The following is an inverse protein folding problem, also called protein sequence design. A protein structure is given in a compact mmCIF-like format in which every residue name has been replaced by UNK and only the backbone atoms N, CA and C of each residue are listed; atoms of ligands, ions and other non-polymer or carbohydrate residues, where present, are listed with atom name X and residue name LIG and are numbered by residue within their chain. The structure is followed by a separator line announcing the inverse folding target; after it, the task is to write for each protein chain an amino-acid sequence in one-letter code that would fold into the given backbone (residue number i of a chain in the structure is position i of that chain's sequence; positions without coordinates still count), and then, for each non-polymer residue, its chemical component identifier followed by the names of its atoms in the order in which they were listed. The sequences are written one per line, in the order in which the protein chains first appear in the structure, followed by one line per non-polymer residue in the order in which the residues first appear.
data_IF_676283022277
#
_entry.id   IF_676283022277
#
_cell.length_a   1.000
_cell.length_b   1.000
_cell.length_c   1.000
_cell.angle_alpha   90.00
_cell.angle_beta   90.00
_cell.angle_gamma   90.00
#
_symmetry.space_group_name_H-M   'P 1'
#
loop_
_entity.id
_entity.type
_entity.pdbx_description
1 polymer ?
#
# COMPACT_ATOMS: atom_id res chain seq x y z
N UNK A 1 -1.49 -32.22 13.32
CA UNK A 1 -2.21 -32.44 12.22
C UNK A 1 -3.41 -33.52 12.68
N UNK A 2 -4.78 -33.80 12.53
CA UNK A 2 -5.83 -34.28 13.08
C UNK A 2 -5.77 -35.46 12.04
N UNK A 3 -5.41 -36.44 12.06
CA UNK A 3 -5.63 -37.63 11.17
C UNK A 3 -7.03 -38.24 10.99
N UNK A 4 -8.25 -37.53 11.80
CA UNK A 4 -9.31 -37.91 11.56
C UNK A 4 -10.13 -37.76 10.23
N UNK A 5 -9.56 -37.00 9.86
CA UNK A 5 -10.13 -35.99 8.62
C UNK A 5 -9.88 -36.41 7.09
N UNK A 6 -8.85 -37.42 7.42
CA UNK A 6 -9.04 -37.73 5.78
C UNK A 6 -9.08 -39.45 5.81
N UNK A 7 -9.94 -39.88 4.57
CA UNK A 7 -10.34 -41.21 4.00
C UNK A 7 -8.84 -41.73 3.96
N UNK A 8 -8.56 -42.89 5.22
CA UNK A 8 -7.57 -43.55 4.92
C UNK A 8 -7.29 -44.67 3.65
N UNK A 9 -8.04 -44.68 2.77
CA UNK A 9 -8.02 -45.09 1.88
C UNK A 9 -7.42 -44.51 0.59
N UNK A 10 -7.08 -43.22 0.89
CA UNK A 10 -6.47 -41.87 -0.45
C UNK A 10 -5.56 -41.32 0.07
N UNK A 11 -4.96 -40.81 1.50
CA UNK A 11 -4.17 -40.42 1.71
C UNK A 11 -2.58 -41.48 2.10
N UNK A 12 -1.49 -41.36 2.39
CA UNK A 12 -0.95 -41.82 2.89
C UNK A 12 0.48 -40.85 3.43
N UNK A 13 0.44 -40.90 4.93
CA UNK A 13 1.30 -40.43 6.00
C UNK A 13 2.69 -40.34 4.99
N UNK A 14 3.54 -39.25 4.68
CA UNK A 14 4.58 -39.21 4.17
C UNK A 14 5.94 -38.90 4.97
N UNK A 15 5.44 -37.69 5.93
CA UNK A 15 6.58 -37.31 6.88
C UNK A 15 8.05 -36.84 5.90
N UNK A 16 7.84 -37.14 4.64
CA UNK A 16 9.29 -36.65 4.23
C UNK A 16 9.76 -35.29 4.32
N UNK A 17 10.83 -34.70 4.81
CA UNK A 17 11.60 -33.71 4.88
C UNK A 17 12.51 -33.81 3.85
N UNK A 18 12.63 -32.97 3.00
CA UNK A 18 13.84 -32.72 2.02
C UNK A 18 14.49 -31.44 2.08
N UNK A 19 15.70 -31.31 3.13
CA UNK A 19 16.35 -29.90 3.50
C UNK A 19 17.33 -29.46 2.36
N UNK A 20 16.96 -28.68 2.67
CA UNK A 20 18.31 -27.40 1.89
C UNK A 20 17.46 -27.67 0.57
N UNK A 21 16.23 -27.67 0.48
CA UNK A 21 15.37 -27.19 -1.42
C UNK A 21 16.02 -26.09 -2.02
N UNK A 22 16.35 -25.78 -2.97
CA UNK A 22 16.56 -24.94 -3.91
C UNK A 22 15.49 -24.47 -4.79
N UNK A 23 14.56 -23.08 -4.32
CA UNK A 23 13.74 -22.56 -4.72
C UNK A 23 14.19 -21.24 -5.70
N UNK A 24 14.39 -21.59 -7.11
CA UNK A 24 14.66 -20.76 -7.78
C UNK A 24 14.57 -19.71 -7.90
N UNK A 25 13.17 -19.16 -7.54
CA UNK A 25 12.55 -18.08 -7.84
C UNK A 25 12.36 -17.06 -7.04
N UNK A 26 12.58 -17.71 -5.47
CA UNK A 26 13.09 -16.66 -4.78
C UNK A 26 13.96 -16.43 -4.10
N UNK A 27 15.21 -17.00 -5.34
CA UNK A 27 16.51 -17.07 -4.82
C UNK A 27 17.05 -15.41 -6.18
N UNK A 28 15.91 -15.98 -7.28
CA UNK A 28 16.41 -14.28 -8.55
C UNK A 28 15.69 -13.41 -7.76
N UNK A 29 14.52 -13.59 -6.66
CA UNK A 29 14.12 -12.41 -6.12
C UNK A 29 14.78 -11.59 -4.96
N UNK A 30 15.78 -12.05 -4.82
CA UNK A 30 16.74 -11.59 -3.94
C UNK A 30 16.21 -12.40 -2.18
N UNK A 31 15.69 -13.33 -2.30
CA UNK A 31 15.56 -14.19 -1.00
C UNK A 31 16.54 -15.03 -1.05
N UNK A 32 17.23 -16.05 0.26
CA UNK A 32 17.96 -16.76 0.50
C UNK A 32 17.42 -17.89 -0.41
N UNK A 33 16.29 -18.23 -0.92
CA UNK A 33 16.26 -19.72 -2.02
C UNK A 33 16.18 -20.46 -1.31
N UNK A 34 16.47 -21.59 0.07
CA UNK A 34 17.22 -22.45 0.65
C UNK A 34 15.78 -22.47 1.50
N UNK A 35 15.40 -23.66 1.68
CA UNK A 35 14.51 -23.81 2.65
C UNK A 35 14.40 -25.40 2.84
N UNK A 36 13.63 -26.06 3.42
CA UNK A 36 12.78 -26.93 3.81
C UNK A 36 11.78 -27.79 3.15
N UNK A 37 11.43 -28.46 2.82
CA UNK A 37 10.34 -28.99 1.96
C UNK A 37 9.90 -30.31 3.43
N UNK A 38 8.76 -29.88 3.37
CA UNK A 38 8.13 -30.93 4.09
C UNK A 38 6.74 -31.63 3.54
N UNK A 39 6.49 -32.48 2.97
CA UNK A 39 5.65 -33.46 2.47
C UNK A 39 4.99 -34.50 3.23
N UNK A 40 4.06 -33.60 4.06
CA UNK A 40 3.20 -34.51 5.18
C UNK A 40 2.49 -35.64 4.23
N UNK A 41 2.00 -35.66 3.42
CA UNK A 41 0.72 -36.63 2.51
C UNK A 41 1.04 -36.95 1.55
N UNK A 42 0.87 -38.24 0.82
CA UNK A 42 0.59 -38.60 -0.39
C UNK A 42 -0.70 -39.02 -0.56
N UNK A 43 -1.41 -38.44 -1.74
CA UNK A 43 -2.60 -38.96 -2.04
C UNK A 43 -2.84 -39.48 -3.66
N UNK A 44 -3.18 -40.34 -3.43
CA UNK A 44 -3.23 -41.66 -4.49
C UNK A 44 -4.69 -41.43 -4.75
N UNK A 45 -5.04 -41.22 -6.59
CA UNK A 45 -6.30 -41.41 -6.50
C UNK A 45 -6.47 -41.99 -8.03
N UNK A 46 -7.39 -43.12 -7.60
CA UNK A 46 -7.45 -44.16 -8.83
C UNK A 46 -8.53 -43.50 -10.03
N UNK A 47 -8.67 -43.38 -11.38
CA UNK A 47 -9.64 -43.32 -12.19
C UNK A 47 -9.84 -43.93 -13.00
N UNK A 48 -11.03 -44.03 -13.21
CA UNK A 48 -11.49 -45.17 -14.39
C UNK A 48 -11.87 -43.99 -15.63
N UNK A 49 -11.86 -44.97 -17.27
CA UNK A 49 -12.50 -44.14 -18.23
C UNK A 49 -13.56 -42.85 -17.95
N UNK A 50 -13.49 -41.60 -18.45
CA UNK A 50 -14.60 -40.73 -18.18
C UNK A 50 -14.75 -40.49 -16.85
N UNK A 51 -14.74 -41.27 -15.47
CA UNK A 51 -14.59 -40.76 -14.10
C UNK A 51 -14.40 -39.56 -14.16
N UNK A 52 -15.13 -38.55 -13.06
CA UNK A 52 -14.54 -37.70 -12.49
C UNK A 52 -14.49 -37.71 -10.77
N UNK A 53 -13.91 -37.05 -10.16
CA UNK A 53 -13.44 -37.11 -8.79
C UNK A 53 -12.89 -36.24 -8.26
N UNK A 54 -13.79 -35.21 -7.42
CA UNK A 54 -13.67 -34.06 -6.95
C UNK A 54 -13.26 -34.05 -5.56
N UNK A 55 -12.14 -33.83 -4.80
CA UNK A 55 -11.83 -34.13 -3.57
C UNK A 55 -10.95 -32.02 -3.29
N UNK A 56 -11.17 -32.19 -1.69
CA UNK A 56 -10.72 -31.03 -1.27
C UNK A 56 -9.46 -31.13 -0.02
N UNK A 57 -8.51 -30.14 -0.44
CA UNK A 57 -7.14 -30.45 0.64
C UNK A 57 -7.31 -29.03 1.30
N UNK A 58 -7.72 -29.23 2.62
CA UNK A 58 -7.82 -28.22 3.88
C UNK A 58 -6.15 -28.17 4.37
N UNK A 59 -5.78 -27.01 4.01
CA UNK A 59 -4.50 -27.05 5.21
C UNK A 59 -4.85 -25.48 5.76
N UNK A 60 -4.53 -25.13 6.81
CA UNK A 60 -4.78 -23.89 7.77
C UNK A 60 -3.43 -23.62 9.15
N UNK A 61 -3.18 -22.75 9.44
CA UNK A 61 -2.07 -22.50 10.49
C UNK A 61 -2.85 -22.38 12.13
N UNK A 62 -3.90 -22.30 11.90
CA UNK A 62 -5.43 -22.25 12.91
C UNK A 62 -5.84 -23.35 13.16
N UNK A 63 -6.50 -23.27 14.30
CA UNK A 63 -7.43 -25.11 14.78
C UNK A 63 -8.17 -25.07 13.46
N UNK A 64 -8.34 -26.47 12.54
CA UNK A 64 -9.67 -26.96 12.01
C UNK A 64 -11.12 -26.89 12.41
N UNK A 65 -11.45 -26.33 11.90
CA UNK A 65 -13.15 -26.24 11.92
C UNK A 65 -13.82 -27.20 11.26
N UNK A 66 -15.00 -27.35 11.25
CA UNK A 66 -15.86 -28.26 10.95
C UNK A 66 -16.08 -28.12 9.47
N UNK A 67 -16.26 -27.22 8.92
CA UNK A 67 -16.55 -26.60 7.51
C UNK A 67 -15.80 -27.43 6.46
N UNK A 68 -16.44 -28.72 5.37
CA UNK A 68 -15.68 -28.96 4.48
C UNK A 68 -15.20 -28.32 3.27
N UNK A 69 -14.53 -28.94 2.77
CA UNK A 69 -13.80 -28.18 1.61
C UNK A 69 -14.55 -27.50 0.98
N UNK A 70 -16.09 -28.16 0.40
CA UNK A 70 -17.43 -27.61 -0.18
C UNK A 70 -17.85 -26.58 -0.05
N UNK A 71 -18.03 -26.53 1.57
CA UNK A 71 -18.33 -25.15 2.23
C UNK A 71 -17.82 -23.81 1.69
N UNK A 72 -16.10 -24.38 2.11
CA UNK A 72 -15.57 -22.81 2.37
C UNK A 72 -15.04 -22.63 0.83
N UNK A 73 -15.12 -23.50 -0.27
CA UNK A 73 -14.91 -22.92 -2.01
C UNK A 73 -16.75 -22.25 -2.44
N UNK A 74 -17.79 -22.65 -1.70
CA UNK A 74 -18.69 -21.95 -1.99
C UNK A 74 -18.64 -20.22 -0.96
N UNK A 75 -18.59 -20.42 -0.24
CA UNK A 75 -18.33 -19.01 0.91
C UNK A 75 -17.25 -18.30 0.28
N UNK A 76 -16.13 -18.74 -0.60
CA UNK A 76 -15.37 -17.96 -1.43
C UNK A 76 -16.05 -17.28 -2.75
N UNK A 77 -16.63 -18.52 -3.43
CA UNK A 77 -17.24 -18.17 -4.68
C UNK A 77 -18.34 -16.69 -4.39
N UNK A 78 -19.42 -17.00 -3.03
CA UNK A 78 -20.21 -16.03 -2.70
C UNK A 78 -19.81 -14.64 -2.19
N UNK A 79 -18.70 -14.36 -1.67
CA UNK A 79 -17.90 -13.15 -1.22
C UNK A 79 -17.54 -12.42 -2.56
N UNK A 80 -17.05 -13.44 -3.51
CA UNK A 80 -16.35 -12.65 -4.96
C UNK A 80 -17.33 -12.64 -5.28
N UNK A 81 -18.53 -12.98 -5.61
CA UNK A 81 -19.90 -12.60 -6.48
C UNK A 81 -20.53 -11.48 -5.46
N UNK A 82 -20.20 -11.58 -4.53
CA UNK A 82 -21.11 -10.41 -3.58
C UNK A 82 -20.16 -9.16 -3.49
N UNK A 83 -19.00 -8.88 -3.73
CA UNK A 83 -18.22 -7.85 -3.99
C UNK A 83 -18.44 -7.51 -5.55
N UNK A 84 -18.55 -8.39 -6.57
CA UNK A 84 -18.80 -7.26 -7.81
C UNK A 84 -20.29 -6.96 -8.19
N UNK A 85 -21.32 -7.71 -7.31
CA UNK A 85 -22.47 -7.00 -7.00
C UNK A 85 -22.64 -5.37 -6.12
N UNK A 86 -21.63 -5.51 -5.25
CA UNK A 86 -21.52 -4.32 -4.53
C UNK A 86 -20.81 -3.43 -5.13
N UNK A 87 -19.68 -3.55 -6.14
CA UNK A 87 -19.23 -2.23 -6.72
C UNK A 87 -20.18 -1.92 -8.20
N UNK A 88 -21.21 -3.22 -8.79
CA UNK A 88 -21.82 -2.64 -9.43
C UNK A 88 -21.27 -1.89 -10.55
N UNK A 89 -20.39 -2.68 -11.01
CA UNK A 89 -19.96 -2.00 -12.54
C UNK A 89 -20.22 -3.10 -13.77
N UNK A 90 -20.71 -2.34 -14.61
CA UNK A 90 -20.74 -3.10 -15.95
C UNK A 90 -20.17 -3.25 -16.79
N UNK A 91 -18.95 -4.11 -16.59
CA UNK A 91 -17.57 -4.23 -17.19
C UNK A 91 -17.00 -5.76 -16.69
N UNK A 92 -16.98 -6.77 -17.65
CA UNK A 92 -16.51 -8.06 -17.03
C UNK A 92 -15.01 -7.74 -16.62
N UNK A 93 -14.17 -6.92 -17.41
CA UNK A 93 -12.37 -7.38 -16.65
C UNK A 93 -12.59 -6.51 -15.37
N UNK A 94 -12.72 -4.97 -15.41
CA UNK A 94 -13.65 -4.25 -14.20
C UNK A 94 -14.13 -5.26 -13.42
N UNK A 95 -15.11 -6.65 -13.22
CA UNK A 95 -15.50 -7.12 -12.15
C UNK A 95 -14.22 -8.49 -12.21
N UNK A 96 -13.46 -8.71 -13.18
CA UNK A 96 -12.46 -9.72 -12.65
C UNK A 96 -11.31 -9.09 -11.46
N UNK A 97 -11.44 -7.78 -12.09
CA UNK A 97 -10.07 -7.24 -11.01
C UNK A 97 -10.79 -6.77 -9.55
N UNK A 98 -12.37 -6.32 -9.50
CA UNK A 98 -12.76 -6.46 -8.42
C UNK A 98 -12.44 -7.94 -7.19
N UNK A 99 -12.54 -9.26 -8.10
CA UNK A 99 -12.48 -10.28 -7.40
C UNK A 99 -10.97 -10.44 -7.34
N UNK A 100 -10.00 -9.76 -7.89
CA UNK A 100 -8.68 -10.25 -7.90
C UNK A 100 -7.91 -8.84 -6.53
N UNK A 101 -8.74 -7.98 -6.57
CA UNK A 101 -8.35 -6.68 -5.20
C UNK A 101 -8.67 -7.43 -4.21
N UNK A 102 -9.58 -8.40 -3.94
CA UNK A 102 -9.75 -8.90 -2.40
C UNK A 102 -8.65 -9.94 -1.67
N UNK A 103 -7.76 -10.41 -2.65
CA UNK A 103 -6.46 -11.21 -2.30
C UNK A 103 -5.65 -10.27 -1.31
N UNK A 104 -5.50 -8.66 -1.70
CA UNK A 104 -4.95 -7.77 -1.37
C UNK A 104 -5.15 -7.58 -0.30
N UNK A 105 -6.61 -7.00 0.26
CA UNK A 105 -7.40 -6.67 1.21
C UNK A 105 -7.10 -7.48 2.51
N UNK A 106 -6.49 -7.64 3.39
CA UNK A 106 -6.00 -8.27 4.52
C UNK A 106 -6.32 -8.00 5.93
N UNK A 107 -6.70 -8.75 7.08
CA UNK A 107 -6.81 -8.49 8.45
C UNK A 107 -4.96 -8.58 8.50
N UNK A 108 -4.69 -7.22 9.55
CA UNK A 108 -3.40 -6.34 10.56
C UNK A 108 -3.74 -7.16 11.79
N UNK A 109 -3.27 -8.04 11.93
CA UNK A 109 -2.75 -8.88 13.63
C UNK A 109 -2.83 -7.37 14.48
N UNK A 110 -2.02 -6.99 14.28
CA UNK A 110 -1.48 -6.24 15.03
C UNK A 110 -2.53 -4.68 15.46
N UNK A 111 -3.17 -4.37 14.72
CA UNK A 111 -4.00 -3.01 14.74
C UNK A 111 -5.54 -3.51 15.01
N UNK A 112 -5.84 -4.96 14.46
CA UNK A 112 -7.24 -5.98 14.17
C UNK A 112 -7.85 -5.06 13.11
N UNK A 113 -7.59 -4.33 12.01
CA UNK A 113 -8.59 -3.71 11.33
C UNK A 113 -8.08 -3.90 9.88
N UNK A 114 -8.33 -3.70 8.71
CA UNK A 114 -7.99 -3.93 7.50
C UNK A 114 -6.30 -3.22 6.88
N UNK A 115 -5.98 -3.98 6.01
CA UNK A 115 -4.32 -3.59 5.23
C UNK A 115 -4.60 -3.81 3.83
N UNK A 116 -3.64 -3.58 3.14
CA UNK A 116 -3.45 -3.61 1.88
C UNK A 116 -2.03 -4.07 1.41
N UNK A 117 -1.77 -5.71 1.09
CA UNK A 117 -0.45 -6.04 0.65
C UNK A 117 0.36 -5.29 -0.38
N UNK A 118 1.26 -5.16 -0.55
CA UNK A 118 1.88 -4.64 -1.64
C UNK A 118 1.94 -5.75 -2.89
N UNK A 119 2.65 -7.24 -2.96
CA UNK A 119 2.03 -7.87 -3.49
C UNK A 119 2.31 -9.16 -3.30
N UNK A 120 1.63 -10.18 -3.07
CA UNK A 120 1.73 -11.70 -2.85
C UNK A 120 2.76 -12.59 -4.09
N UNK A 121 3.75 -12.90 -3.40
CA UNK A 121 3.61 -13.56 -1.74
C UNK A 121 4.99 -13.11 -1.02
N UNK A 122 5.63 -11.84 -1.42
CA UNK A 122 7.01 -11.36 -0.82
C UNK A 122 6.82 -10.15 -0.26
N UNK A 123 5.81 -9.58 -0.26
CA UNK A 123 5.45 -8.11 0.20
C UNK A 123 5.11 -8.02 1.35
N UNK A 124 5.07 -7.02 2.26
CA UNK A 124 3.90 -6.68 3.28
C UNK A 124 3.04 -5.73 3.06
N UNK A 125 2.54 -5.04 3.87
CA UNK A 125 1.95 -3.84 3.70
C UNK A 125 2.47 -2.39 3.81
N UNK A 126 2.82 -1.74 2.33
CA UNK A 126 3.79 -0.74 2.14
C UNK A 126 2.75 0.36 2.01
N UNK A 127 3.32 1.75 2.39
CA UNK A 127 2.78 3.03 2.45
C UNK A 127 2.06 3.18 1.52
N UNK A 128 3.17 3.68 0.52
CA UNK A 128 3.26 4.21 -0.76
C UNK A 128 2.06 3.25 -1.75
N UNK A 129 2.26 2.00 -2.11
CA UNK A 129 1.34 1.20 -2.61
C UNK A 129 0.15 0.68 -1.94
N UNK A 130 -0.17 0.86 -0.51
CA UNK A 130 -1.67 1.03 -0.50
C UNK A 130 -2.46 2.61 -0.68
N UNK A 131 -1.54 3.23 -0.13
CA UNK A 131 -2.42 4.83 -0.48
C UNK A 131 -2.45 4.60 -2.27
N UNK A 132 -1.62 4.30 -2.81
CA UNK A 132 -1.87 4.72 -4.37
C UNK A 132 -3.14 3.88 -4.99
N UNK A 133 -2.57 2.77 -4.58
CA UNK A 133 -3.82 1.39 -4.74
C UNK A 133 -5.38 1.82 -4.33
N UNK A 134 -5.82 2.52 -3.22
CA UNK A 134 -6.55 2.32 -2.11
C UNK A 134 -7.97 2.92 -3.33
N UNK A 135 -7.86 4.11 -3.68
CA UNK A 135 -8.85 4.75 -4.17
C UNK A 135 -9.52 2.89 -5.60
N UNK A 136 -8.92 2.26 -6.05
CA UNK A 136 -8.74 1.19 -7.10
C UNK A 136 -9.57 0.00 -6.23
N UNK A 137 -8.77 -0.06 -5.28
CA UNK A 137 -9.15 -1.26 -4.67
C UNK A 137 -10.24 -1.30 -3.77
N UNK A 138 -10.70 -0.06 -2.72
CA UNK A 138 -11.69 -0.03 -2.01
C UNK A 138 -12.81 0.90 -2.48
N UNK A 139 -12.52 2.47 -2.98
CA UNK A 139 -13.59 3.15 -3.12
C UNK A 139 -14.24 3.12 -4.24
N UNK A 140 -13.94 2.68 -5.69
CA UNK A 140 -14.42 2.14 -6.88
C UNK A 140 -15.38 0.83 -6.55
N UNK A 141 -14.47 0.14 -5.73
CA UNK A 141 -15.22 -1.04 -5.13
C UNK A 141 -16.64 -0.99 -4.83
N UNK A 142 -16.73 0.34 -4.04
CA UNK A 142 -17.91 0.72 -2.67
C UNK A 142 -17.36 -0.63 -1.45
N UNK A 143 -16.17 -0.47 -1.21
CA UNK A 143 -15.63 -1.01 0.42
C UNK A 143 -15.26 0.12 1.06
N UNK A 144 -16.21 1.03 1.50
CA UNK A 144 -15.92 1.69 2.78
C UNK A 144 -15.67 1.98 3.59
N UNK A 145 -15.76 0.70 4.33
CA UNK A 145 -15.64 0.32 5.94
C UNK A 145 -14.31 -0.66 5.38
N UNK A 146 -13.68 -0.76 4.72
CA UNK A 146 -12.42 -1.39 4.55
C UNK A 146 -11.64 -0.42 4.21
N UNK A 147 -11.97 0.84 3.56
CA UNK A 147 -11.04 1.89 3.46
C UNK A 147 -10.73 2.72 4.27
N UNK A 148 -11.75 2.78 5.58
CA UNK A 148 -11.96 3.50 6.89
C UNK A 148 -10.82 2.43 7.64
N UNK A 149 -11.18 1.58 7.85
CA UNK A 149 -10.01 0.52 8.44
C UNK A 149 -8.28 0.42 8.45
N UNK A 150 -8.24 0.59 6.48
CA UNK A 150 -6.83 1.20 6.34
C UNK A 150 -6.40 2.66 6.74
N UNK A 151 -7.22 3.26 6.71
CA UNK A 151 -6.95 4.58 6.86
C UNK A 151 -6.19 4.61 8.37
N UNK A 152 -7.30 4.43 9.26
CA UNK A 152 -6.95 4.39 10.82
C UNK A 152 -5.85 3.24 11.18
N UNK A 153 -5.70 2.15 10.36
CA UNK A 153 -4.77 1.30 10.38
C UNK A 153 -3.42 2.27 10.43
N UNK A 154 -2.82 3.00 9.19
CA UNK A 154 -2.12 3.39 9.11
C UNK A 154 -1.76 4.25 9.85
N UNK A 155 -2.85 5.25 10.46
CA UNK A 155 -2.72 6.40 11.43
C UNK A 155 -1.85 6.03 12.60
N UNK A 156 -2.01 4.74 13.26
CA UNK A 156 -1.64 4.30 14.61
C UNK A 156 -0.48 4.02 14.20
N UNK A 157 0.37 4.14 12.96
CA UNK A 157 1.89 3.82 12.55
C UNK A 157 2.41 5.44 12.25
N UNK A 158 1.97 6.54 12.18
CA UNK A 158 2.45 7.52 11.99
C UNK A 158 3.14 7.73 12.55
N UNK A 159 4.55 8.75 12.38
CA UNK A 159 5.98 8.72 13.42
C UNK A 159 6.45 9.70 12.58
N UNK A 160 7.01 10.95 13.39
CA UNK A 160 7.59 11.97 12.96
C UNK A 160 7.14 12.43 11.52
N UNK A 161 5.68 12.43 11.26
CA UNK A 161 5.36 12.61 10.24
C UNK A 161 5.29 11.77 9.14
N UNK A 162 5.55 10.34 9.26
CA UNK A 162 6.08 9.67 8.33
C UNK A 162 5.10 8.70 8.19
N UNK A 163 4.52 8.17 7.23
CA UNK A 163 4.15 6.63 6.70
C UNK A 163 5.07 5.89 6.49
N UNK A 164 4.58 4.90 7.37
CA UNK A 164 5.89 3.80 7.15
C UNK A 164 5.30 2.90 5.76
N UNK A 165 6.60 2.74 5.03
CA UNK A 165 6.57 1.86 4.13
C UNK A 165 6.76 0.45 3.91
N UNK A 166 7.43 -0.21 5.22
CA UNK A 166 7.24 -1.53 5.59
C UNK A 166 7.43 -1.84 6.89
N UNK A 167 6.55 -3.09 7.08
CA UNK A 167 5.68 -2.75 8.26
C UNK A 167 6.19 -4.08 9.47
N UNK A 168 7.16 -4.51 8.74
CA UNK A 168 7.99 -5.75 9.39
C UNK A 168 9.36 -5.04 10.63
N UNK A 169 9.96 -4.62 10.02
CA UNK A 169 10.21 -3.32 10.57
C UNK A 169 9.97 -2.02 10.17
N UNK A 170 8.93 -1.19 10.69
CA UNK A 170 8.75 -0.07 9.54
C UNK A 170 10.04 0.80 9.38
N UNK A 171 10.14 0.78 7.90
CA UNK A 171 10.89 1.87 7.38
C UNK A 171 10.24 3.37 7.12
N UNK A 172 10.66 4.09 7.53
CA UNK A 172 9.79 5.40 7.26
C UNK A 172 11.02 6.22 6.47
N UNK A 173 11.61 5.29 5.53
CA UNK A 173 12.42 6.42 4.49
C UNK A 173 11.87 6.81 3.14
N UNK A 174 10.96 6.97 3.13
CA UNK A 174 9.53 7.82 2.04
C UNK A 174 8.94 9.07 2.24
N UNK A 175 9.40 10.00 1.24
CA UNK A 175 9.29 11.12 1.33
C UNK A 175 7.19 11.32 0.21
N UNK A 176 7.19 10.23 -0.25
CA UNK A 176 5.67 10.05 -0.72
C UNK A 176 4.58 9.87 0.05
N UNK A 177 4.49 8.57 0.78
CA UNK A 177 3.73 7.58 1.15
C UNK A 177 3.18 8.74 2.27
N UNK A 178 3.60 9.46 3.02
CA UNK A 178 2.87 10.44 3.28
C UNK A 178 2.02 11.11 2.90
N UNK A 179 2.08 12.00 2.11
CA UNK A 179 1.63 12.85 0.74
C UNK A 179 0.43 11.96 0.04
N UNK A 180 0.74 11.18 -0.19
CA UNK A 180 -0.21 9.94 -0.90
C UNK A 180 -1.22 9.97 0.35
N UNK A 181 -0.84 9.70 1.54
CA UNK A 181 -1.96 9.56 2.79
C UNK A 181 -3.01 10.55 2.59
N UNK A 182 -2.59 12.31 2.42
CA UNK A 182 -4.01 12.89 2.09
C UNK A 182 -4.46 12.83 0.89
N UNK A 183 -4.20 12.54 0.01
CA UNK A 183 -4.95 12.11 -1.72
C UNK A 183 -5.96 10.92 -1.16
N UNK A 184 -5.34 9.67 -0.20
CA UNK A 184 -6.42 8.57 0.25
C UNK A 184 -7.83 9.04 0.60
N UNK A 185 -7.05 9.59 1.89
CA UNK A 185 -7.86 10.64 2.82
C UNK A 185 -8.89 11.33 1.96
N UNK A 186 -8.55 12.44 1.17
CA UNK A 186 -9.46 13.23 0.37
C UNK A 186 -10.51 12.49 -0.41
N UNK A 187 -9.82 11.46 -1.24
CA UNK A 187 -10.84 10.48 -2.12
C UNK A 187 -11.58 9.71 -1.42
N UNK A 188 -11.64 9.54 0.08
CA UNK A 188 -12.46 8.61 1.08
C UNK A 188 -13.20 9.83 1.33
N UNK A 189 -13.79 10.99 1.84
CA UNK A 189 -14.70 11.79 1.77
C UNK A 189 -15.32 12.30 0.57
N UNK A 190 -14.79 12.41 -0.86
CA UNK A 190 -15.23 12.92 -1.67
C UNK A 190 -16.02 11.45 -2.61
N UNK A 191 -15.82 9.90 -1.74
CA UNK A 191 -16.81 9.06 -2.60
C UNK A 191 -17.65 8.50 -0.81
N UNK A 192 -17.68 9.14 0.22
CA UNK A 192 -18.61 8.49 1.15
C UNK A 192 -19.39 9.80 1.85
N UNK A 193 -18.76 11.16 1.80
CA UNK A 193 -19.47 12.38 1.88
C UNK A 193 -20.62 12.37 3.25
N UNK A 194 -20.54 11.36 3.95
CA UNK A 194 -21.46 11.36 5.41
C UNK A 194 -21.14 12.13 6.68
N UNK A 195 -21.78 12.65 7.29
CA UNK A 195 -21.75 13.46 8.94
C UNK A 195 -21.18 12.63 9.09
N UNK A 196 -20.94 10.79 9.34
CA UNK A 196 -20.54 9.91 10.15
C UNK A 196 -18.73 10.09 9.34
N UNK A 197 -18.65 10.14 8.23
CA UNK A 197 -17.52 9.92 8.03
C UNK A 197 -16.61 11.65 7.49
N UNK A 198 -17.26 12.46 7.90
CA UNK A 198 -16.78 13.53 8.40
C UNK A 198 -15.92 13.61 9.78
N UNK A 199 -16.81 13.20 10.75
CA UNK A 199 -16.50 13.39 12.12
C UNK A 199 -14.97 11.90 11.79
N UNK A 200 -15.57 10.91 11.65
CA UNK A 200 -13.99 9.80 11.70
C UNK A 200 -12.61 10.55 11.32
N UNK A 201 -13.12 11.49 10.19
CA UNK A 201 -11.78 12.04 9.59
C UNK A 201 -11.28 13.51 10.71
N UNK A 202 -12.05 14.21 10.95
CA UNK A 202 -11.99 15.23 12.31
C UNK A 202 -11.42 14.08 13.32
N UNK A 203 -11.89 13.61 14.31
CA UNK A 203 -11.53 12.85 15.07
C UNK A 203 -10.13 12.07 15.04
N UNK A 204 -9.66 11.35 14.23
CA UNK A 204 -9.04 10.27 13.68
C UNK A 204 -7.79 10.43 12.88
N UNK A 205 -8.10 11.32 11.72
CA UNK A 205 -7.18 11.59 10.91
C UNK A 205 -6.87 12.72 10.69
N UNK A 206 -7.47 13.86 10.88
CA UNK A 206 -7.11 14.83 10.71
C UNK A 206 -6.07 15.47 11.67
N UNK A 207 -6.00 14.87 12.93
CA UNK A 207 -5.04 15.24 13.69
C UNK A 207 -3.01 14.57 13.49
N UNK A 208 -3.49 13.68 12.42
CA UNK A 208 -2.39 12.72 11.82
C UNK A 208 -1.75 14.07 10.76
N UNK A 209 -2.88 14.12 10.06
CA UNK A 209 -2.82 15.31 8.50
C UNK A 209 -1.94 16.38 9.21
N UNK A 210 -2.42 17.03 10.16
CA UNK A 210 -1.43 18.04 11.26
C UNK A 210 0.10 17.99 11.64
N UNK A 211 0.26 16.51 12.02
CA UNK A 211 1.61 15.94 12.20
C UNK A 211 2.09 15.98 11.36
N UNK A 212 1.75 15.18 9.75
CA UNK A 212 2.59 15.38 8.77
C UNK A 212 2.91 16.09 8.17
N UNK A 213 1.93 17.74 8.09
CA UNK A 213 2.49 18.77 7.57
C UNK A 213 3.26 19.49 8.22
N UNK A 214 3.05 19.53 9.93
CA UNK A 214 4.02 20.10 10.46
C UNK A 214 5.46 19.32 10.56
N UNK A 215 5.68 18.38 9.92
CA UNK A 215 6.90 17.89 10.10
C UNK A 215 7.44 17.88 8.78
N UNK A 216 6.59 18.00 7.81
CA UNK A 216 7.54 18.48 6.36
C UNK A 216 7.83 19.59 6.34
N UNK A 217 6.95 20.84 6.74
CA UNK A 217 7.20 22.16 6.93
C UNK A 217 8.37 22.44 8.09
N UNK A 218 8.77 21.74 8.85
CA UNK A 218 10.03 22.23 9.73
C UNK A 218 10.83 21.25 9.61
N UNK A 219 11.19 20.19 8.78
CA UNK A 219 12.09 19.18 8.69
C UNK A 219 11.92 17.76 9.46
N UNK A 220 12.24 16.52 9.02
CA UNK A 220 11.48 15.50 9.56
C UNK A 220 13.20 14.67 8.75
N UNK A 221 13.25 13.41 9.47
CA UNK A 221 14.21 12.26 8.95
C UNK A 221 14.54 12.28 7.68
N UNK A 222 15.19 12.20 6.95
CA UNK A 222 16.05 11.61 5.75
C UNK A 222 15.80 12.82 5.02
N UNK A 223 16.48 14.34 5.53
CA UNK A 223 16.03 15.38 5.23
C UNK A 223 14.98 15.63 4.46
N UNK A 224 14.30 15.41 5.13
CA UNK A 224 12.77 15.50 4.23
C UNK A 224 12.03 16.91 5.38
N UNK A 225 11.86 17.97 3.94
CA UNK A 225 11.48 19.27 4.75
C UNK A 225 11.29 20.32 3.84
N UNK A 226 10.75 21.11 3.95
CA UNK A 226 10.31 22.40 3.04
C UNK A 226 10.85 23.49 3.28
N UNK A 227 11.81 24.02 2.30
CA UNK A 227 12.91 24.88 1.46
C UNK A 227 12.37 26.45 1.60
N UNK A 228 13.11 27.30 1.94
CA UNK A 228 12.38 28.81 1.85
C UNK A 228 11.53 29.28 0.61
N UNK A 229 11.85 28.52 -0.52
CA UNK A 229 10.58 28.78 -1.46
C UNK A 229 9.57 27.85 -1.49
N UNK A 230 9.16 26.94 -0.07
CA UNK A 230 8.06 26.12 -0.15
C UNK A 230 7.90 25.20 -0.84
N UNK A 231 8.90 24.55 -1.51
CA UNK A 231 9.14 23.61 -2.16
C UNK A 231 10.11 22.23 -0.87
N UNK A 232 9.37 21.03 -1.16
CA UNK A 232 9.79 20.26 -0.15
C UNK A 232 11.08 19.45 -0.74
N UNK A 233 12.26 19.64 -0.31
CA UNK A 233 13.69 19.02 -0.16
C UNK A 233 13.79 17.67 0.47
N UNK A 234 14.50 16.62 0.17
CA UNK A 234 14.23 15.02 0.17
C UNK A 234 15.95 14.23 0.05
N UNK A 235 16.27 13.58 1.20
CA UNK A 235 17.39 12.75 0.89
C UNK A 235 18.70 13.34 0.76
N UNK A 236 19.54 12.45 1.07
CA UNK A 236 21.10 12.56 0.82
C UNK A 236 22.10 11.16 0.91
N UNK A 237 23.08 11.31 0.50
CA UNK A 237 24.03 9.91 0.63
C UNK A 237 23.26 9.14 0.09
N UNK A 238 23.02 8.06 0.90
CA UNK A 238 22.70 6.72 0.20
C UNK A 238 20.92 6.78 0.32
N UNK A 239 20.37 7.70 0.37
CA UNK A 239 18.90 7.44 0.88
C UNK A 239 18.00 7.37 -0.19
N UNK A 240 16.98 6.14 -0.36
CA UNK A 240 16.56 6.67 -1.26
C UNK A 240 14.78 6.63 -0.75
N UNK A 241 14.40 7.79 -1.11
CA UNK A 241 13.40 8.42 -0.79
C UNK A 241 11.84 8.38 -1.58
N UNK A 242 12.18 8.14 -2.57
CA UNK A 242 10.91 8.36 -3.74
C UNK A 242 10.74 6.82 -4.07
N UNK A 243 9.61 6.87 -4.72
CA UNK A 243 9.45 5.52 -5.50
C UNK A 243 10.53 4.66 -6.23
N UNK A 244 11.52 5.67 -6.90
CA UNK A 244 12.65 5.05 -7.35
C UNK A 244 14.05 4.86 -6.50
N UNK A 245 13.83 3.55 -5.86
CA UNK A 245 14.00 3.67 -4.61
C UNK A 245 15.02 2.31 -4.52
N UNK A 246 15.54 1.90 -5.66
CA UNK A 246 16.27 0.62 -5.78
C UNK A 246 18.31 1.39 -5.23
N UNK A 247 18.54 -0.01 -4.84
CA UNK A 247 20.42 0.41 -4.40
C UNK A 247 21.01 -0.85 -4.37
N UNK A 248 21.54 -0.81 -4.90
CA UNK A 248 23.04 -2.13 -4.93
C UNK A 248 24.25 -1.77 -4.17
N UNK A 249 24.45 -2.19 -2.84
CA UNK A 249 25.63 -2.32 -2.19
C UNK A 249 25.13 -0.89 -1.53
N UNK A 250 26.48 -0.41 -1.66
CA UNK A 250 26.74 1.19 -1.36
C UNK A 250 26.60 2.67 -2.49
N UNK A 251 25.52 1.80 -3.87
CA UNK A 251 25.56 2.42 -5.48
C UNK A 251 23.63 2.67 -5.40
N UNK A 252 23.36 3.56 -4.98
CA UNK A 252 21.94 4.09 -5.37
C UNK A 252 21.73 4.35 -6.51
N UNK A 253 21.07 3.86 -7.28
CA UNK A 253 20.77 3.66 -9.13
C UNK A 253 19.96 4.82 -9.54
N UNK A 254 19.03 5.72 -8.76
CA UNK A 254 18.25 6.33 -9.39
C UNK A 254 18.52 7.58 -7.57
N UNK A 255 19.61 8.51 -7.60
CA UNK A 255 19.22 9.45 -6.59
C UNK A 255 18.45 10.66 -7.32
N UNK A 256 17.48 10.49 -6.29
CA UNK A 256 16.44 11.69 -6.59
C UNK A 256 16.68 12.73 -5.32
N UNK A 257 18.06 13.19 -5.13
CA UNK A 257 17.56 13.71 -3.44
C UNK A 257 17.85 15.66 -4.67
N UNK A 258 17.06 16.48 -3.81
CA UNK A 258 16.69 17.34 -4.11
C UNK A 258 15.23 17.71 -3.84
N UNK A 259 14.51 18.45 -4.94
CA UNK A 259 13.32 18.99 -4.76
C UNK A 259 12.82 17.96 -6.27
N UNK A 260 12.11 16.60 -6.08
CA UNK A 260 11.78 16.19 -6.91
C UNK A 260 9.81 16.33 -7.61
N UNK A 261 9.80 16.29 -8.25
CA UNK A 261 8.60 16.78 -9.20
C UNK A 261 7.18 16.50 -8.79
N UNK A 262 6.96 15.03 -8.46
CA UNK A 262 6.01 14.93 -8.11
C UNK A 262 5.38 15.22 -6.96
N UNK A 263 6.69 14.91 -6.15
CA UNK A 263 6.73 15.19 -4.57
C UNK A 263 5.93 16.77 -4.01
N UNK A 264 6.35 17.81 -4.83
CA UNK A 264 6.30 18.56 -4.65
C UNK A 264 4.87 19.01 -5.44
N UNK A 265 4.15 18.41 -6.61
CA UNK A 265 2.97 18.05 -6.90
C UNK A 265 2.25 17.61 -5.92
N UNK A 266 2.53 16.68 -4.95
CA UNK A 266 1.87 15.87 -4.12
C UNK A 266 1.62 16.92 -2.83
N UNK A 267 2.82 17.58 -2.54
CA UNK A 267 2.91 18.54 -1.38
C UNK A 267 1.96 19.79 -1.96
N UNK A 268 1.93 20.08 -2.85
CA UNK A 268 0.75 21.13 -3.10
C UNK A 268 -1.12 20.78 -3.32
N UNK A 269 -1.13 19.31 -3.65
CA UNK A 269 -2.48 19.09 -3.48
C UNK A 269 -2.66 18.50 -1.77
N UNK A 270 -1.39 17.91 -0.91
CA UNK A 270 -1.47 17.96 -0.12
C UNK A 270 -2.46 19.37 1.08
N UNK A 271 -1.71 20.18 0.43
CA UNK A 271 -1.74 21.75 1.28
C UNK A 271 -3.18 21.96 0.77
N UNK A 272 -3.57 22.01 -0.86
CA UNK A 272 -5.38 22.21 -0.77
C UNK A 272 -5.83 21.23 -0.34
N UNK A 273 -5.36 20.26 0.45
CA UNK A 273 -6.73 19.28 0.93
C UNK A 273 -6.26 20.14 2.22
N UNK A 274 -5.42 20.33 3.25
CA UNK A 274 -5.45 21.11 4.74
C UNK A 274 -6.62 22.31 4.36
N UNK A 275 -6.26 23.10 3.54
CA UNK A 275 -7.08 24.52 3.52
C UNK A 275 -8.09 23.70 3.03
N UNK A 276 -8.98 22.98 2.40
CA UNK A 276 -10.39 22.76 2.26
C UNK A 276 -10.90 21.70 3.96
N UNK A 277 -10.17 21.02 4.15
CA UNK A 277 -10.58 20.56 5.40
C UNK A 277 -10.47 21.30 7.12
N UNK A 278 -9.65 22.33 6.89
CA UNK A 278 -9.43 23.31 8.06
C UNK A 278 -10.52 24.15 8.19
N UNK A 279 -11.09 24.41 6.49
CA UNK A 279 -12.48 25.07 6.39
C UNK A 279 -13.35 24.75 7.21
N UNK A 280 -13.55 23.14 6.50
CA UNK A 280 -15.10 22.31 6.82
C UNK A 280 -14.82 22.04 8.18
N UNK A 281 -13.89 22.06 9.12
CA UNK A 281 -13.59 21.67 10.61
C UNK A 281 -13.13 22.67 11.34
N UNK A 282 -13.36 24.16 11.26
CA UNK A 282 -13.10 25.24 11.83
C UNK A 282 -11.77 25.63 12.04
N UNK A 283 -10.61 25.14 11.35
CA UNK A 283 -9.51 25.36 11.73
C UNK A 283 -9.21 26.61 10.77
N UNK A 284 -7.83 26.88 11.10
CA UNK A 284 -7.20 28.38 10.46
C UNK A 284 -7.10 27.65 8.79
N UNK A 285 -7.88 28.37 7.87
CA UNK A 285 -7.49 27.42 6.19
C UNK A 285 -6.45 28.80 5.54
N UNK A 286 -6.18 30.08 5.97
CA UNK A 286 -5.59 31.07 5.61
C UNK A 286 -4.05 30.66 5.09
N UNK A 287 -3.26 30.06 6.52
CA UNK A 287 -2.09 29.52 6.22
C UNK A 287 -1.54 28.44 5.24
N UNK A 288 -2.35 27.07 4.80
CA UNK A 288 -2.38 26.14 3.75
C UNK A 288 -2.45 27.05 2.64
N UNK A 289 -3.55 28.59 2.55
CA UNK A 289 -3.87 28.48 1.16
C UNK A 289 -2.74 29.76 0.68
N UNK A 290 -2.88 29.95 1.72
CA UNK A 290 -0.86 31.27 1.38
C UNK A 290 0.13 30.47 1.13
N UNK A 291 0.62 28.63 1.58
CA UNK A 291 1.91 28.20 1.21
C UNK A 291 1.64 27.38 0.09
N UNK A 292 0.15 27.04 -0.43
CA UNK A 292 0.08 26.51 -1.37
C UNK A 292 -0.42 27.36 -2.38
N UNK A 293 -0.70 28.47 -2.66
CA UNK A 293 -0.13 29.87 -3.23
C UNK A 293 1.53 29.73 -4.12
N UNK A 294 1.93 30.00 -2.89
CA UNK A 294 3.68 30.32 -2.46
C UNK A 294 4.67 28.74 -3.40
N UNK A 295 4.15 27.50 -3.15
CA UNK A 295 3.98 26.43 -3.64
C UNK A 295 4.33 26.23 -5.15
N UNK A 296 2.61 26.78 -5.51
CA UNK A 296 2.44 26.76 -6.80
C UNK A 296 3.27 27.82 -7.94
N UNK A 297 3.44 28.73 -7.28
CA UNK A 297 4.63 29.72 -8.07
C UNK A 297 5.81 29.66 -8.12
N UNK A 298 6.43 29.38 -7.19
CA UNK A 298 7.97 28.00 -6.70
C UNK A 298 8.28 27.17 -7.76
N UNK A 299 6.91 26.24 -8.29
CA UNK A 299 7.02 24.97 -9.04
C UNK A 299 6.65 25.41 -10.27
N UNK A 300 5.98 26.40 -10.60
CA UNK A 300 5.82 26.74 -11.78
C UNK A 300 7.21 27.64 -12.73
N UNK A 301 8.21 28.19 -11.94
CA UNK A 301 9.19 28.88 -11.91
C UNK A 301 10.22 28.13 -12.35
N UNK A 302 10.51 27.18 -11.34
CA UNK A 302 11.90 26.23 -11.08
C UNK A 302 11.63 25.08 -11.97
N UNK A 303 10.58 24.15 -12.22
CA UNK A 303 10.29 23.07 -12.77
C UNK A 303 10.12 22.91 -14.04
N UNK A 304 9.74 23.93 -14.56
CA UNK A 304 9.81 24.16 -16.24
C UNK A 304 11.05 24.31 -16.72
N UNK A 305 11.12 24.14 -17.71
CA UNK A 305 11.77 23.70 -18.71
C UNK A 305 11.77 24.33 -20.33
N UNK A 306 11.97 25.67 -19.98
CA UNK A 306 11.37 25.86 -21.51
C UNK A 306 11.98 25.80 -22.87
N UNK A 307 13.24 25.23 -22.64
CA UNK A 307 14.30 24.70 -24.04
C UNK A 307 13.78 23.25 -24.49
N UNK A 308 12.98 22.38 -23.15
CA UNK A 308 12.66 21.43 -23.53
C UNK A 308 11.13 20.69 -23.64
N UNK A 309 10.61 21.92 -23.45
CA UNK A 309 8.82 21.99 -23.07
C UNK A 309 8.67 20.62 -22.09
N UNK A 310 9.50 20.73 -21.36
CA UNK A 310 8.65 19.69 -20.71
C UNK A 310 9.23 20.03 -18.78
N UNK A 311 9.06 19.23 -17.95
CA UNK A 311 9.31 19.70 -16.32
C UNK A 311 10.70 18.80 -16.00
N UNK A 312 11.16 19.46 -15.18
CA UNK A 312 12.60 18.48 -14.71
C UNK A 312 12.21 17.72 -13.62
N UNK A 313 12.74 16.19 -13.91
CA UNK A 313 12.90 15.65 -12.91
C UNK A 313 13.04 15.86 -11.60
N UNK A 314 13.94 16.51 -11.00
CA UNK A 314 14.53 16.59 -9.93
C UNK A 314 15.64 18.52 -10.06
N UNK A 315 15.05 19.39 -9.25
CA UNK A 315 15.72 20.48 -9.44
C UNK A 315 16.55 20.86 -7.65
N UNK A 316 17.35 21.37 -7.53
CA UNK A 316 18.48 21.77 -6.19
C UNK A 316 18.80 20.55 -5.69
N UNK A 317 19.52 19.59 -6.97
CA UNK A 317 20.50 18.46 -6.30
C UNK A 317 21.42 18.85 -6.18
N UNK A 318 21.90 17.97 -5.38
CA UNK A 318 23.19 18.51 -4.05
C UNK A 318 24.59 18.97 -5.14
N UNK A 319 24.79 18.56 -6.53
CA UNK A 319 25.74 19.75 -7.10
C UNK A 319 25.02 20.40 -8.67
N UNK A 320 24.17 21.35 -8.11
CA UNK A 320 23.85 22.23 -9.19
C UNK A 320 23.13 22.07 -10.33
N UNK A 321 22.88 20.22 -10.62
CA UNK A 321 22.66 19.65 -11.66
C UNK A 321 20.88 19.48 -11.94
N UNK A 322 20.49 20.01 -12.77
CA UNK A 322 18.75 19.99 -12.93
C UNK A 322 19.24 18.74 -14.00
N UNK A 323 18.25 17.83 -13.64
CA UNK A 323 17.62 16.72 -14.83
C UNK A 323 16.64 16.91 -15.37
N UNK A 324 17.08 17.25 -16.91
CA UNK A 324 15.59 16.68 -17.68
C UNK A 324 14.93 15.20 -17.92
N UNK A 325 13.89 14.99 -17.55
CA UNK A 325 13.02 13.69 -18.15
C UNK A 325 13.11 13.73 -19.44
#
# INVERSE_FOLDING_TARGET
FDRSLIPTSMATPNYLIEENHFYMIDHRTGFLGVDNHYTPYEVNIKLNPFEKKKFYVKCTIEGLDDKSGFEIVNEYKERAESLVRNANLNDEFANNLVKAGDHFIVNRESTGLKTVLAGLPWFTDWGRDTMIAFEGLTLVTKRFNDAREILESFAKYIKNGLVPDENTEPGYNTVDASLWYFQATYKYLKYTGGERDYKFIEEKIYPKLKEIYKAYSTKTDFSIGMDSDGLIFAGGGLDQVTWMDVRVGDYVVTPRHGKPVEINALWYNALKIMEELSGEFGDNSLEYENLSNKVKSSFNERFWNEEKSCLYDVVDENDDKIRPN
#
